data_IF_435156685679
#
_entry.id   IF_435156685679
#
_cell.length_a   1.000
_cell.length_b   1.000
_cell.length_c   1.000
_cell.angle_alpha   90.00
_cell.angle_beta   90.00
_cell.angle_gamma   90.00
#
_symmetry.space_group_name_H-M   'P 1'
#
loop_
_entity.id
_entity.type
_entity.pdbx_description
1 polymer ?
#
# COMPACT_ATOMS: atom_id res chain seq x y z
N UNK A 1 6.29 13.03 31.80
CA UNK A 1 5.73 13.15 29.91
C UNK A 1 6.65 12.82 29.15
N UNK A 2 6.32 11.49 28.71
CA UNK A 2 7.78 11.61 27.71
C UNK A 2 7.20 11.77 26.38
N UNK A 3 7.46 12.46 25.24
CA UNK A 3 7.40 12.68 24.00
C UNK A 3 7.91 11.61 23.08
N UNK A 4 6.81 11.33 22.38
CA UNK A 4 7.29 10.18 20.82
C UNK A 4 6.95 10.81 20.05
N UNK A 5 8.33 10.61 18.91
CA UNK A 5 7.98 11.57 17.75
C UNK A 5 6.83 10.94 16.61
N UNK A 6 5.88 11.65 16.33
CA UNK A 6 4.81 11.20 15.39
C UNK A 6 5.30 11.81 14.22
N UNK A 7 4.90 11.00 12.73
CA UNK A 7 4.53 11.61 11.40
C UNK A 7 3.58 11.18 10.63
N UNK A 8 3.17 12.32 9.76
CA UNK A 8 2.31 12.01 9.14
C UNK A 8 3.10 11.49 7.56
N UNK A 9 3.03 10.81 6.62
CA UNK A 9 3.82 10.80 5.48
C UNK A 9 2.85 9.75 4.39
N UNK A 10 2.74 11.02 2.88
CA UNK A 10 1.96 10.84 2.07
C UNK A 10 3.40 9.69 1.58
N UNK A 11 3.00 8.27 1.29
CA UNK A 11 3.66 7.50 0.41
C UNK A 11 3.34 6.93 -0.89
N UNK A 12 4.48 6.88 -1.62
CA UNK A 12 3.91 6.83 -3.58
C UNK A 12 3.70 8.23 -3.92
N UNK A 13 4.27 9.23 -3.52
CA UNK A 13 4.03 10.91 -4.14
C UNK A 13 5.47 11.51 -3.57
N UNK A 14 5.86 12.30 -4.70
CA UNK A 14 6.86 13.63 -3.94
C UNK A 14 5.84 14.72 -4.39
N UNK A 15 4.34 14.74 -4.01
CA UNK A 15 3.30 16.22 -3.66
C UNK A 15 2.86 15.98 -2.61
N UNK A 16 3.02 16.79 -1.89
CA UNK A 16 1.92 16.80 -0.45
C UNK A 16 0.40 16.80 -0.41
N UNK A 17 -0.21 15.73 0.00
CA UNK A 17 -1.93 15.92 0.05
C UNK A 17 -2.38 14.90 -1.07
N UNK A 18 -1.40 14.04 -1.96
CA UNK A 18 -1.47 12.84 -2.66
C UNK A 18 -0.67 11.86 -1.85
N UNK A 19 -1.25 10.79 -2.78
CA UNK A 19 -0.60 9.13 -2.34
C UNK A 19 -1.58 8.77 -1.55
N UNK A 20 -0.94 7.77 -0.80
CA UNK A 20 -1.46 7.01 0.23
C UNK A 20 -0.66 7.43 1.64
N UNK A 21 -1.41 8.14 2.46
CA UNK A 21 -1.44 8.65 4.01
C UNK A 21 -1.44 7.61 4.98
N UNK A 22 -0.22 7.57 5.96
CA UNK A 22 0.17 6.90 6.81
C UNK A 22 0.63 7.83 8.11
N UNK A 23 0.40 7.35 9.32
CA UNK A 23 1.13 7.85 10.47
C UNK A 23 2.31 6.86 10.60
N UNK A 24 3.37 7.52 11.49
CA UNK A 24 4.77 6.86 11.72
C UNK A 24 4.89 7.27 13.29
N UNK A 25 4.83 6.44 13.97
CA UNK A 25 5.21 6.61 15.47
C UNK A 25 6.74 5.63 16.16
N UNK A 26 7.21 6.96 16.28
CA UNK A 26 8.93 6.25 16.49
C UNK A 26 8.78 5.65 18.26
N UNK A 27 8.72 4.34 18.37
CA UNK A 27 8.95 4.14 19.82
C UNK A 27 10.20 3.89 20.73
N UNK A 28 10.45 3.87 21.55
CA UNK A 28 12.28 3.12 22.08
C UNK A 28 11.95 1.79 22.65
N UNK A 29 10.81 1.03 22.59
CA UNK A 29 10.58 -0.48 22.70
C UNK A 29 9.14 -0.40 22.44
N UNK A 30 8.73 -2.26 22.65
CA UNK A 30 7.09 -2.46 21.90
C UNK A 30 6.12 -1.89 23.11
N UNK A 31 5.29 -1.60 22.49
CA UNK A 31 4.19 -1.65 23.39
C UNK A 31 2.78 -2.26 23.36
N UNK A 32 2.00 -2.04 23.83
CA UNK A 32 0.68 -3.14 24.17
C UNK A 32 -0.15 -2.80 23.21
N UNK A 33 -0.67 -4.07 22.81
CA UNK A 33 -1.50 -4.27 21.21
C UNK A 33 -3.06 -2.79 21.25
N UNK A 34 -3.13 -3.08 22.59
CA UNK A 34 -4.77 -1.65 23.10
C UNK A 34 -3.80 -0.57 22.89
N UNK A 35 -2.72 -0.68 23.39
CA UNK A 35 -2.53 1.03 23.20
C UNK A 35 -2.04 1.61 21.83
N UNK A 36 -1.62 0.88 21.01
CA UNK A 36 -1.19 1.18 19.52
C UNK A 36 -2.57 0.95 18.99
N UNK A 37 -3.42 0.79 19.19
CA UNK A 37 -4.91 0.45 18.11
C UNK A 37 -5.58 1.41 18.65
N UNK A 38 -5.31 2.37 20.10
CA UNK A 38 -6.33 3.50 20.41
C UNK A 38 -5.23 4.74 20.10
N UNK A 39 -3.91 4.01 19.42
CA UNK A 39 -3.37 5.48 18.70
C UNK A 39 -3.66 5.73 17.65
N UNK A 40 -4.09 4.71 16.60
CA UNK A 40 -4.45 4.09 15.62
C UNK A 40 -6.13 4.83 15.22
N UNK A 41 -6.85 4.39 16.38
CA UNK A 41 -7.78 5.26 16.26
C UNK A 41 -8.18 6.69 16.57
N UNK A 42 -7.64 7.06 16.91
CA UNK A 42 -6.74 9.11 17.51
C UNK A 42 -6.28 9.46 16.01
N UNK A 43 -5.89 8.33 15.21
CA UNK A 43 -5.03 9.00 13.67
C UNK A 43 -5.84 9.10 12.68
N UNK A 44 -6.41 7.86 12.97
CA UNK A 44 -7.85 7.56 11.91
C UNK A 44 -7.63 7.62 10.35
N UNK A 45 -6.21 7.56 10.34
CA UNK A 45 -5.75 7.21 8.99
C UNK A 45 -5.97 5.62 8.56
N UNK A 46 -5.88 5.32 7.32
CA UNK A 46 -5.73 3.48 6.56
C UNK A 46 -4.74 2.78 7.83
N UNK A 47 -3.70 3.38 7.91
CA UNK A 47 -2.45 2.71 8.90
C UNK A 47 -1.74 3.76 9.27
N UNK A 48 -1.68 3.27 10.90
CA UNK A 48 -0.61 3.70 11.63
C UNK A 48 0.25 2.73 12.02
N UNK A 49 1.54 3.32 11.62
CA UNK A 49 3.06 2.03 11.81
C UNK A 49 3.58 2.72 13.12
N UNK A 50 4.16 1.70 14.04
CA UNK A 50 4.77 1.59 14.47
C UNK A 50 5.89 0.90 14.79
N UNK A 51 6.82 2.08 14.87
CA UNK A 51 8.80 1.64 14.94
C UNK A 51 9.21 1.21 16.04
N UNK A 52 9.99 0.21 16.22
CA UNK A 52 10.85 0.38 17.20
C UNK A 52 12.33 -0.88 17.04
N UNK A 53 13.27 -0.24 17.73
CA UNK A 53 14.58 -1.26 17.48
C UNK A 53 14.74 -2.54 18.31
N UNK A 54 14.75 -3.32 17.46
CA UNK A 54 14.73 -5.49 17.97
C UNK A 54 15.94 -5.61 17.29
N UNK A 55 16.63 -6.10 18.30
CA UNK A 55 18.30 -6.52 17.82
C UNK A 55 19.07 -5.65 16.53
N UNK A 56 19.36 -6.50 15.29
CA UNK A 56 19.82 -5.70 14.31
C UNK A 56 18.56 -5.21 13.16
N UNK A 57 17.86 -5.19 13.83
CA UNK A 57 16.57 -5.30 13.00
C UNK A 57 15.59 -3.86 13.92
N UNK A 58 14.72 -3.41 13.06
CA UNK A 58 13.65 -2.69 13.28
C UNK A 58 11.85 -3.95 13.41
N UNK A 59 11.71 -3.29 14.59
CA UNK A 59 10.00 -3.97 14.58
C UNK A 59 9.22 -2.96 13.85
N UNK A 60 7.99 -3.44 13.77
CA UNK A 60 7.08 -2.66 12.41
C UNK A 60 5.54 -3.78 12.64
N UNK A 61 5.52 -2.80 12.92
CA UNK A 61 3.39 -2.88 13.43
C UNK A 61 2.25 -2.18 12.56
N UNK A 62 1.36 -2.81 12.16
CA UNK A 62 0.65 -1.91 11.54
C UNK A 62 -1.11 -2.39 12.19
N UNK A 63 -1.69 -0.78 12.20
CA UNK A 63 -2.77 -0.99 12.64
C UNK A 63 -3.36 0.10 12.43
N UNK A 64 -4.97 -0.70 11.92
CA UNK A 64 -6.06 0.41 11.00
C UNK A 64 -6.89 0.63 12.29
N UNK A 65 -7.14 1.74 11.89
CA UNK A 65 -8.64 1.89 13.51
C UNK A 65 -8.63 0.83 14.04
N UNK A 66 -8.64 -0.10 13.57
CA UNK A 66 -10.31 -1.50 13.87
C UNK A 66 -9.17 -2.34 14.75
N UNK A 67 -7.97 -2.90 13.50
CA UNK A 67 -7.58 -3.97 13.87
C UNK A 67 -6.09 -4.18 13.60
N UNK A 68 -5.11 -5.05 14.11
CA UNK A 68 -3.68 -5.02 13.44
C UNK A 68 -4.21 -5.81 12.08
N UNK A 69 -3.15 -5.26 11.29
CA UNK A 69 -2.68 -5.78 9.64
C UNK A 69 -1.23 -6.55 10.05
N UNK A 70 -1.60 -7.63 9.10
CA UNK A 70 -0.35 -8.37 8.90
C UNK A 70 0.76 -8.10 8.30
N UNK A 71 0.11 -7.25 6.51
CA UNK A 71 0.92 -6.40 6.00
C UNK A 71 0.46 -5.18 5.50
N UNK A 72 1.05 -3.99 5.64
CA UNK A 72 1.00 -3.03 4.41
C UNK A 72 2.04 -2.43 4.03
N UNK A 73 2.01 -2.17 2.74
CA UNK A 73 3.22 -1.54 1.72
C UNK A 73 3.52 -0.71 2.01
N UNK A 74 2.61 0.78 1.97
CA UNK A 74 2.43 2.13 1.69
C UNK A 74 3.07 2.40 3.34
N UNK A 75 2.84 1.72 4.36
CA UNK A 75 2.78 2.30 5.82
C UNK A 75 4.59 1.75 6.19
N UNK A 76 4.76 0.59 5.37
CA UNK A 76 6.37 0.12 5.46
C UNK A 76 7.13 1.47 4.77
N UNK A 77 6.65 1.70 3.53
CA UNK A 77 7.11 2.89 2.47
C UNK A 77 7.78 4.07 3.57
N UNK A 78 6.53 4.81 4.36
CA UNK A 78 6.19 5.59 5.09
C UNK A 78 7.59 5.42 6.32
N UNK A 79 7.63 4.11 6.61
CA UNK A 79 8.33 4.04 8.17
C UNK A 79 10.26 4.09 7.59
N UNK A 80 10.16 3.54 6.76
CA UNK A 80 11.34 3.69 5.91
C UNK A 80 12.23 4.97 5.56
N UNK A 81 10.86 5.63 4.88
CA UNK A 81 11.03 7.33 4.99
C UNK A 81 11.29 7.53 6.18
N UNK A 82 10.88 7.87 7.29
CA UNK A 82 10.88 8.30 8.43
C UNK A 82 12.19 7.88 9.56
N UNK A 83 12.72 6.82 9.11
CA UNK A 83 14.01 6.43 9.57
C UNK A 83 15.23 6.56 9.06
N UNK A 84 14.93 6.86 7.86
CA UNK A 84 16.17 7.80 7.06
C UNK A 84 15.95 8.97 7.14
N UNK A 85 14.82 9.75 7.50
CA UNK A 85 14.74 11.32 7.18
C UNK A 85 15.60 11.60 8.34
N UNK A 86 14.86 10.87 9.62
CA UNK A 86 15.54 11.24 10.71
C UNK A 86 16.91 10.84 11.37
N UNK A 87 17.50 10.61 10.18
CA UNK A 87 19.09 9.88 10.77
C UNK A 87 19.32 8.67 11.51
N UNK A 88 17.81 8.04 11.96
CA UNK A 88 17.65 7.05 12.95
C UNK A 88 18.94 5.69 11.85
N UNK A 89 18.59 5.96 10.62
CA UNK A 89 19.39 4.97 9.93
C UNK A 89 19.85 6.18 8.73
N UNK A 90 21.40 5.85 8.48
CA UNK A 90 22.05 6.18 7.31
C UNK A 90 21.73 6.14 5.93
N UNK A 91 21.72 7.09 5.70
CA UNK A 91 20.93 7.17 3.88
C UNK A 91 21.35 6.19 2.67
N UNK A 92 22.44 5.44 2.75
CA UNK A 92 23.10 4.81 2.01
C UNK A 92 22.31 3.16 2.80
N UNK A 93 22.29 2.72 4.29
CA UNK A 93 22.06 1.49 4.54
C UNK A 93 20.90 1.56 4.13
N UNK A 94 20.00 -0.54 3.83
CA UNK A 94 18.78 -0.86 3.79
C UNK A 94 18.46 -1.56 5.37
N UNK A 95 16.88 -1.30 5.26
CA UNK A 95 16.37 -1.29 6.35
C UNK A 95 15.70 -2.61 6.44
N UNK A 96 15.62 -3.24 7.66
CA UNK A 96 15.23 -5.02 7.93
C UNK A 96 14.29 -4.35 8.85
N UNK A 97 12.81 -5.04 8.66
CA UNK A 97 11.49 -4.72 9.64
C UNK A 97 11.17 -6.44 9.91
N UNK A 98 11.94 -6.83 11.59
CA UNK A 98 10.66 -7.86 11.73
C UNK A 98 9.14 -7.19 11.88
N UNK A 99 8.05 -8.48 11.33
CA UNK A 99 6.87 -8.26 11.01
C UNK A 99 6.14 -9.33 11.48
N UNK A 100 4.88 -9.43 11.55
CA UNK A 100 3.56 -11.01 11.00
C UNK A 100 4.10 -11.30 10.52
N UNK A 101 4.40 -10.91 9.06
CA UNK A 101 4.75 -11.49 7.85
C UNK A 101 6.14 -11.92 8.10
N UNK A 102 7.02 -11.95 8.76
CA UNK A 102 8.55 -12.19 8.48
C UNK A 102 9.12 -11.30 8.41
N UNK A 103 10.44 -10.86 8.22
CA UNK A 103 10.93 -10.11 7.36
C UNK A 103 10.87 -9.61 6.17
N UNK A 104 11.24 -7.81 6.43
CA UNK A 104 10.90 -7.24 4.96
C UNK A 104 11.36 -6.42 5.13
N UNK A 105 12.22 -6.55 3.86
CA UNK A 105 13.40 -5.31 3.30
C UNK A 105 12.81 -3.74 2.92
N UNK A 106 13.82 -2.75 2.99
CA UNK A 106 13.62 -1.26 2.70
C UNK A 106 15.31 -1.31 1.85
N UNK A 107 15.10 -0.73 0.61
CA UNK A 107 16.28 -0.03 0.44
C UNK A 107 15.90 1.21 -0.41
N UNK A 108 16.86 2.10 -0.58
CA UNK A 108 16.66 3.42 -1.34
C UNK A 108 17.69 3.22 -2.65
N UNK A 109 16.25 3.31 -4.21
CA UNK A 109 17.38 3.35 -5.26
C UNK A 109 17.26 4.63 -5.83
N UNK A 110 18.16 5.65 -5.96
CA UNK A 110 17.96 6.79 -6.10
C UNK A 110 17.06 7.49 -5.02
N UNK A 111 16.02 7.99 -5.89
CA UNK A 111 15.20 8.54 -5.02
C UNK A 111 13.70 7.71 -4.56
N UNK A 112 13.73 6.90 -4.95
CA UNK A 112 12.62 5.74 -4.79
C UNK A 112 13.07 4.62 -3.75
N UNK A 113 12.21 4.89 -2.87
CA UNK A 113 12.48 3.32 -1.50
C UNK A 113 11.76 2.10 -1.96
N UNK A 114 12.71 1.29 -2.37
CA UNK A 114 11.75 -0.03 -2.59
C UNK A 114 11.86 -0.95 -1.57
N UNK A 115 10.85 -1.70 -1.72
CA UNK A 115 9.72 -2.93 -0.67
C UNK A 115 10.19 -4.10 -1.35
N UNK A 116 10.56 -4.94 -1.02
CA UNK A 116 10.47 -6.86 -1.50
C UNK A 116 9.81 -7.48 -0.82
N UNK A 117 8.93 -7.99 -2.01
CA UNK A 117 7.67 -8.75 -1.86
C UNK A 117 7.76 -9.94 -3.05
N UNK A 118 7.06 -11.00 -2.40
CA UNK A 118 6.49 -11.97 -3.19
C UNK A 118 5.62 -11.63 -4.39
N UNK A 119 6.25 -11.90 -5.88
CA UNK A 119 5.10 -11.76 -6.61
C UNK A 119 3.90 -13.01 -6.21
N UNK A 120 2.89 -12.03 -6.77
CA UNK A 120 1.59 -13.01 -6.28
C UNK A 120 0.61 -13.54 -7.88
N UNK A 121 0.68 -14.69 -8.18
CA UNK A 121 -0.20 -15.34 -9.23
C UNK A 121 -1.25 -14.94 -9.02
N UNK A 122 -2.02 -14.72 -10.82
CA UNK A 122 -2.97 -14.64 -11.53
C UNK A 122 -3.38 -15.95 -11.56
N UNK A 123 -4.83 -16.33 -11.78
CA UNK A 123 -5.57 -17.38 -12.40
C UNK A 123 -7.07 -16.58 -13.29
N UNK A 124 -7.17 -17.07 -14.22
CA UNK A 124 -8.07 -16.46 -14.96
C UNK A 124 -9.38 -17.34 -14.65
N UNK A 125 -10.14 -16.47 -14.40
CA UNK A 125 -11.58 -16.65 -13.75
C UNK A 125 -12.47 -15.95 -14.02
N UNK A 126 -13.93 -16.28 -14.34
CA UNK A 126 -15.21 -16.14 -14.71
C UNK A 126 -15.19 -15.33 -12.94
N UNK A 127 -15.45 -13.68 -12.68
CA UNK A 127 -16.03 -13.44 -11.26
C UNK A 127 -17.49 -13.97 -10.89
N UNK A 128 -17.71 -13.56 -9.53
CA UNK A 128 -19.07 -14.25 -9.20
C UNK A 128 -20.45 -12.80 -10.43
N UNK A 129 -21.50 -12.94 -10.32
CA UNK A 129 -22.60 -12.64 -11.44
C UNK A 129 -22.59 -11.37 -10.27
N UNK A 130 -23.00 -10.68 -10.94
CA UNK A 130 -23.30 -8.77 -10.31
C UNK A 130 -22.22 -8.06 -10.13
N UNK A 131 -20.17 -8.43 -10.21
CA UNK A 131 -19.29 -7.65 -9.74
C UNK A 131 -19.19 -6.12 -10.79
N UNK A 132 -19.35 -7.72 -12.16
CA UNK A 132 -19.20 -6.55 -13.48
C UNK A 132 -20.39 -4.94 -13.21
N UNK A 133 -21.08 -5.99 -12.84
CA UNK A 133 -22.52 -4.91 -13.07
C UNK A 133 -22.37 -3.73 -12.21
N UNK A 134 -21.85 -4.08 -11.03
CA UNK A 134 -21.94 -3.29 -9.49
C UNK A 134 -20.43 -2.37 -9.83
N UNK A 135 -19.73 -2.67 -10.59
CA UNK A 135 -17.80 -2.06 -10.74
C UNK A 135 -18.12 -1.11 -12.10
N UNK A 136 -19.21 -1.82 -13.09
CA UNK A 136 -19.37 -0.45 -14.75
C UNK A 136 -18.51 -1.34 -15.68
N UNK A 137 -18.92 -0.68 -16.68
CA UNK A 137 -18.09 -0.96 -17.90
C UNK A 137 -17.97 -2.18 -18.63
N UNK A 138 -17.07 -2.33 -19.40
CA UNK A 138 -17.23 -3.55 -20.32
C UNK A 138 -15.70 -4.39 -20.05
N UNK A 139 -15.05 -4.70 -19.21
CA UNK A 139 -13.82 -5.26 -19.05
C UNK A 139 -13.42 -6.41 -20.03
N UNK A 140 -11.98 -6.43 -20.50
CA UNK A 140 -11.97 -7.52 -21.38
C UNK A 140 -11.28 -8.92 -20.79
N UNK A 141 -10.73 -8.50 -19.86
CA UNK A 141 -10.21 -10.02 -18.84
C UNK A 141 -10.46 -9.95 -17.61
N UNK A 142 -10.57 -11.07 -16.73
CA UNK A 142 -10.66 -11.30 -15.78
C UNK A 142 -10.26 -12.25 -14.51
N UNK A 143 -9.12 -12.44 -13.75
CA UNK A 143 -8.90 -13.20 -12.54
C UNK A 143 -9.33 -12.90 -11.54
N UNK A 144 -8.26 -14.40 -10.76
CA UNK A 144 -8.71 -14.11 -9.07
C UNK A 144 -7.07 -14.09 -8.94
N UNK A 145 -6.17 -13.63 -7.77
CA UNK A 145 -6.11 -14.11 -6.75
C UNK A 145 -5.51 -14.16 -5.26
N UNK A 146 -6.41 -15.09 -4.96
CA UNK A 146 -6.24 -15.39 -3.77
C UNK A 146 -8.00 -14.99 -3.47
N UNK A 147 -7.87 -14.08 -2.53
CA UNK A 147 -9.43 -13.29 -2.29
C UNK A 147 -9.34 -12.21 -3.28
N UNK A 148 -8.46 -11.52 -3.86
CA UNK A 148 -8.36 -10.61 -5.17
C UNK A 148 -9.11 -10.92 -5.98
N UNK A 149 -10.09 -9.82 -6.67
CA UNK A 149 -10.06 -9.99 -8.30
C UNK A 149 -9.50 -9.04 -8.71
N UNK A 150 -9.27 -9.20 -10.25
CA UNK A 150 -9.02 -8.32 -11.14
C UNK A 150 -9.66 -8.48 -12.77
N UNK A 151 -9.82 -6.93 -12.83
CA UNK A 151 -10.67 -6.90 -14.26
C UNK A 151 -9.53 -6.08 -14.88
N UNK A 152 -9.39 -6.34 -15.89
CA UNK A 152 -8.75 -5.73 -17.13
C UNK A 152 -9.60 -4.88 -18.11
N UNK A 153 -9.41 -3.81 -18.16
CA UNK A 153 -10.07 -2.55 -19.56
C UNK A 153 -9.60 -2.44 -20.54
N UNK A 154 -10.19 -2.28 -21.57
CA UNK A 154 -9.25 -1.65 -22.76
C UNK A 154 -8.44 -0.54 -23.45
N UNK A 155 -9.38 0.34 -22.26
CA UNK A 155 -8.81 2.06 -21.86
C UNK A 155 -8.48 2.27 -20.43
N UNK A 156 -7.84 3.23 -20.64
CA UNK A 156 -7.16 4.24 -19.31
C UNK A 156 -8.63 5.19 -18.96
N UNK A 157 -9.43 5.66 -20.05
CA UNK A 157 -10.49 6.49 -19.80
C UNK A 157 -11.78 5.91 -19.04
N UNK A 158 -11.58 4.38 -19.40
CA UNK A 158 -12.72 3.69 -18.60
C UNK A 158 -12.86 3.34 -17.29
N UNK A 159 -11.07 3.02 -16.69
CA UNK A 159 -10.74 3.37 -15.19
C UNK A 159 -11.06 4.22 -14.79
N UNK A 160 -10.73 5.78 -15.07
CA UNK A 160 -11.32 6.88 -14.73
C UNK A 160 -12.83 7.10 -14.54
N UNK A 161 -13.71 6.60 -15.39
CA UNK A 161 -15.20 6.56 -15.84
C UNK A 161 -16.22 5.23 -14.95
N UNK A 162 -15.26 5.02 -14.35
CA UNK A 162 -15.43 3.85 -13.31
C UNK A 162 -16.41 4.55 -11.66
N UNK A 163 -17.71 3.99 -11.63
CA UNK A 163 -18.32 4.62 -10.39
C UNK A 163 -18.79 3.50 -9.88
N UNK A 164 -18.50 2.48 -9.02
CA UNK A 164 -18.62 1.01 -8.75
C UNK A 164 -19.50 1.84 -7.29
N UNK A 165 -21.08 0.76 -7.61
CA UNK A 165 -21.58 0.44 -6.44
C UNK A 165 -21.07 -0.25 -5.41
N UNK A 166 -20.99 0.30 -4.24
CA UNK A 166 -20.38 -0.22 -3.13
C UNK A 166 -21.26 -1.21 -2.16
N UNK A 167 -22.45 -0.58 -2.25
CA UNK A 167 -23.46 -1.55 -1.25
C UNK A 167 -23.83 -2.74 -2.27
N UNK A 168 -23.86 -2.93 -3.81
CA UNK A 168 -23.78 -4.15 -4.29
C UNK A 168 -22.71 -4.80 -4.01
N UNK A 169 -21.14 -4.07 -4.20
CA UNK A 169 -20.00 -4.87 -3.61
C UNK A 169 -20.40 -5.99 -2.91
N UNK A 170 -20.37 -4.82 -1.62
CA UNK A 170 -20.54 -5.70 -0.05
C UNK A 170 -21.74 -7.20 -0.66
N UNK A 171 -22.44 -6.99 -0.99
CA UNK A 171 -23.42 -8.09 -1.35
C UNK A 171 -22.82 -9.39 -1.77
N UNK A 172 -21.28 -9.28 -2.43
CA UNK A 172 -20.94 -10.42 -3.18
C UNK A 172 -19.83 -10.71 -2.05
N UNK A 173 -19.64 -12.04 -1.91
CA UNK A 173 -18.01 -12.41 -0.91
C UNK A 173 -17.01 -11.85 -1.82
N UNK A 174 -16.47 -11.05 -1.27
CA UNK A 174 -14.98 -10.57 -1.83
C UNK A 174 -13.95 -9.89 -1.03
N UNK A 175 -12.90 -9.67 -1.39
CA UNK A 175 -11.48 -9.16 -0.42
C UNK A 175 -11.18 -7.76 -0.95
N UNK A 176 -11.01 -7.74 -2.01
CA UNK A 176 -10.77 -6.75 -2.70
C UNK A 176 -10.59 -7.01 -4.01
N UNK A 177 -11.04 -5.91 -5.15
CA UNK A 177 -10.92 -5.66 -6.17
C UNK A 177 -10.19 -4.48 -7.04
N UNK A 178 -9.16 -5.14 -7.95
CA UNK A 178 -7.98 -4.02 -8.78
C UNK A 178 -9.01 -4.22 -10.42
N UNK A 179 -8.53 -2.42 -10.56
CA UNK A 179 -9.37 -2.37 -11.72
C UNK A 179 -7.94 -1.92 -12.96
N UNK A 180 -7.47 -2.62 -13.96
CA UNK A 180 -6.59 -1.75 -14.62
C UNK A 180 -6.73 -1.83 -16.16
N UNK A 181 -6.02 -1.11 -16.60
CA UNK A 181 -5.29 -0.90 -18.14
C UNK A 181 -4.21 -0.48 -18.38
N UNK A 182 -3.86 -0.59 -20.10
CA UNK A 182 -2.54 0.03 -20.21
C UNK A 182 -2.66 1.84 -20.54
N UNK A 183 -1.82 2.15 -19.71
CA UNK A 183 -2.03 3.46 -20.23
C UNK A 183 -1.73 4.49 -21.18
N UNK A 184 -2.55 5.32 -21.44
CA UNK A 184 -2.50 5.94 -22.73
C UNK A 184 -1.51 7.38 -22.87
N UNK A 185 -0.66 7.53 -21.38
CA UNK A 185 0.23 8.65 -20.90
C UNK A 185 1.40 7.80 -21.58
N UNK A 186 2.63 8.97 -21.86
CA UNK A 186 3.82 8.60 -21.75
C UNK A 186 4.53 8.66 -20.85
N UNK A 187 5.16 7.58 -20.27
CA UNK A 187 6.14 7.38 -19.05
C UNK A 187 5.39 6.86 -18.08
N UNK A 188 4.00 6.53 -18.25
CA UNK A 188 3.12 5.68 -17.50
C UNK A 188 3.30 4.22 -18.26
N UNK A 189 3.60 2.52 -17.65
CA UNK A 189 2.87 1.68 -18.63
C UNK A 189 1.27 1.20 -18.10
N UNK A 190 0.93 0.68 -16.81
CA UNK A 190 -0.46 1.01 -17.01
C UNK A 190 -0.74 1.88 -15.67
N UNK A 191 -2.45 1.82 -15.49
CA UNK A 191 -3.11 2.35 -14.89
C UNK A 191 -4.04 1.73 -13.72
N UNK A 192 -4.33 1.72 -12.80
CA UNK A 192 -5.13 0.77 -12.03
C UNK A 192 -6.15 1.42 -11.10
N UNK A 193 -7.32 1.22 -10.49
CA UNK A 193 -7.76 1.58 -8.92
C UNK A 193 -8.10 -0.14 -8.17
N UNK A 194 -8.23 0.40 -6.91
CA UNK A 194 -8.18 -0.48 -5.73
C UNK A 194 -9.63 -0.54 -4.92
N UNK A 195 -10.60 -1.09 -5.11
CA UNK A 195 -11.70 -1.23 -4.18
C UNK A 195 -11.60 -2.07 -3.23
N UNK A 196 -11.89 -1.85 -1.71
CA UNK A 196 -12.09 -2.75 -0.93
C UNK A 196 -12.81 -2.18 0.18
N UNK A 197 -14.23 -2.58 -0.22
CA UNK A 197 -15.24 -2.39 0.60
C UNK A 197 -15.50 -3.09 1.93
N UNK A 198 -15.19 -4.74 1.75
CA UNK A 198 -15.58 -5.56 2.28
C UNK A 198 -14.70 -5.54 3.61
N UNK A 199 -13.47 -4.74 3.85
CA UNK A 199 -12.56 -4.22 4.45
C UNK A 199 -12.75 -2.65 5.42
N UNK A 200 -14.14 -2.07 5.03
CA UNK A 200 -14.15 -0.57 5.32
C UNK A 200 -13.85 0.32 4.29
N UNK A 201 -12.91 0.14 3.07
CA UNK A 201 -12.15 1.32 2.76
C UNK A 201 -13.16 0.88 1.39
N UNK A 202 -13.81 2.02 1.10
CA UNK A 202 -14.44 2.02 -0.91
C UNK A 202 -13.53 2.16 -1.91
N UNK A 203 -12.48 2.92 -2.03
CA UNK A 203 -10.97 3.01 -2.42
C UNK A 203 -9.95 3.64 -1.97
N UNK A 204 -8.90 2.95 -2.06
CA UNK A 204 -7.42 2.44 -1.56
C UNK A 204 -6.96 3.75 -1.79
N UNK A 205 -6.31 4.37 -1.84
CA UNK A 205 -5.53 5.57 -2.87
C UNK A 205 -4.31 5.16 -3.29
N UNK A 206 -3.48 4.17 -2.54
CA UNK A 206 -2.28 3.16 -3.79
C UNK A 206 -2.13 1.96 -2.78
N UNK A 207 -1.71 1.14 -3.47
CA UNK A 207 -2.08 -0.22 -2.96
C UNK A 207 -0.94 -1.22 -3.41
N UNK A 208 0.13 -1.33 -2.72
CA UNK A 208 1.17 -1.56 -2.98
C UNK A 208 1.04 -3.24 -2.81
N UNK A 209 0.06 -3.70 -2.18
CA UNK A 209 -0.25 -5.75 -2.70
C UNK A 209 -0.60 -5.76 -3.86
N UNK A 210 -1.69 -4.85 -4.67
CA UNK A 210 -2.26 -5.11 -5.56
C UNK A 210 -1.07 -4.85 -6.90
N UNK A 211 0.13 -4.09 -6.78
CA UNK A 211 0.96 -3.70 -7.75
C UNK A 211 2.23 -5.00 -7.20
N UNK A 212 1.94 -6.18 -6.44
CA UNK A 212 2.86 -7.52 -6.67
C UNK A 212 2.18 -8.21 -7.47
N UNK A 213 0.50 -8.35 -7.85
CA UNK A 213 -0.06 -8.92 -8.90
C UNK A 213 0.20 -8.40 -9.71
N UNK A 214 -0.24 -6.82 -10.44
CA UNK A 214 -0.27 -5.99 -11.66
C UNK A 214 0.89 -6.11 -12.20
N UNK A 215 2.15 -6.35 -11.41
CA UNK A 215 3.53 -6.20 -12.12
C UNK A 215 3.93 -7.67 -12.94
N UNK A 216 3.71 -9.10 -12.44
CA UNK A 216 3.94 -10.12 -13.37
C UNK A 216 2.68 -10.07 -14.25
N UNK A 217 1.78 -9.78 -14.12
CA UNK A 217 0.53 -9.27 -15.38
C UNK A 217 1.05 -8.63 -16.27
N UNK A 218 1.45 -7.63 -15.92
CA UNK A 218 1.72 -6.20 -17.34
C UNK A 218 2.97 -6.53 -17.43
N UNK A 219 4.00 -7.34 -16.56
CA UNK A 219 5.34 -7.61 -17.10
C UNK A 219 5.33 -8.73 -18.53
N UNK A 220 4.24 -9.31 -18.26
CA UNK A 220 4.08 -10.43 -19.70
C UNK A 220 3.74 -9.85 -20.87
N UNK A 221 2.38 -8.93 -20.41
CA UNK A 221 1.55 -8.49 -21.51
C UNK A 221 2.91 -7.22 -22.68
N UNK A 222 3.27 -6.56 -21.29
CA UNK A 222 3.90 -5.34 -22.17
C UNK A 222 5.70 -5.87 -22.37
N UNK A 223 6.27 -6.77 -21.92
CA UNK A 223 7.58 -7.86 -22.04
C UNK A 223 8.11 -6.91 -21.56
N UNK A 224 8.11 -6.46 -20.36
CA UNK A 224 9.18 -5.15 -19.44
C UNK A 224 9.41 -6.03 -18.48
N UNK A 225 10.62 -5.58 -17.50
CA UNK A 225 10.74 -6.36 -16.28
C UNK A 225 10.82 -4.61 -15.02
N UNK A 226 10.94 -3.94 -15.87
CA UNK A 226 10.74 -2.31 -15.01
C UNK A 226 9.78 -1.82 -15.46
N UNK A 227 8.44 -1.03 -14.81
CA UNK A 227 7.55 -0.05 -15.33
C UNK A 227 7.25 0.75 -14.42
N UNK A 228 6.16 1.29 -14.93
CA UNK A 228 5.97 2.81 -13.88
C UNK A 228 4.17 2.37 -14.03
N UNK A 229 3.42 2.30 -12.79
CA UNK A 229 2.25 2.17 -12.68
C UNK A 229 1.88 3.69 -12.09
N UNK A 230 0.19 4.01 -12.13
CA UNK A 230 -0.12 5.07 -11.69
C UNK A 230 -1.56 4.70 -11.28
N UNK A 231 -1.66 4.62 -9.84
CA UNK A 231 -2.80 4.15 -9.03
C UNK A 231 -3.80 5.74 -9.08
N UNK A 232 -4.77 5.46 -10.20
CA UNK A 232 -5.69 6.67 -10.31
C UNK A 232 -7.20 7.24 -9.62
N UNK A 233 -6.54 6.95 -8.23
CA UNK A 233 -7.51 6.97 -7.07
C UNK A 233 -7.57 9.01 -7.14
N UNK A 234 -8.71 9.19 -6.21
CA UNK A 234 -8.97 10.53 -6.11
C UNK A 234 -7.48 11.20 -5.56
N UNK A 235 -7.00 10.87 -4.99
CA UNK A 235 -5.44 11.01 -4.38
C UNK A 235 -4.41 10.78 -5.39
N UNK A 236 -4.58 9.53 -6.42
CA UNK A 236 -3.38 9.10 -6.86
C UNK A 236 -2.34 9.23 -6.39
N UNK A 237 -0.75 8.27 -7.33
CA UNK A 237 -0.03 8.26 -6.82
C UNK A 237 0.93 6.97 -7.80
N UNK A 238 1.89 7.43 -7.99
CA UNK A 238 3.00 6.61 -8.79
C UNK A 238 4.11 5.60 -8.03
N UNK A 239 3.67 4.02 -8.70
CA UNK A 239 4.10 3.10 -8.18
C UNK A 239 5.32 2.94 -9.64
N UNK A 240 6.82 2.31 -9.05
CA UNK A 240 7.28 1.58 -9.62
C UNK A 240 7.49 0.06 -9.47
N UNK A 241 7.54 -0.74 -10.29
CA UNK A 241 7.56 -1.74 -10.46
C UNK A 241 8.82 -2.68 -11.07
N UNK A 242 9.26 -3.06 -9.88
CA UNK A 242 10.47 -4.16 -10.79
C UNK A 242 10.54 -5.72 -10.64
N UNK A 243 10.49 -6.24 -11.57
CA UNK A 243 10.54 -8.02 -11.35
C UNK A 243 11.71 -8.71 -11.44
N UNK A 244 11.94 -9.26 -10.53
CA UNK A 244 13.07 -9.97 -10.51
C UNK A 244 12.82 -11.73 -10.22
N UNK A 245 12.57 -12.60 -10.78
CA UNK A 245 12.60 -14.70 -10.87
C UNK A 245 10.75 -14.19 -9.99
N UNK A 246 10.81 -14.63 -9.05
CA UNK A 246 9.57 -14.96 -8.23
C UNK A 246 9.07 -13.84 -6.89
N UNK A 247 10.03 -12.60 -7.24
CA UNK A 247 10.01 -11.34 -6.20
C UNK A 247 9.68 -10.30 -6.90
N UNK A 248 8.60 -9.58 -6.29
CA UNK A 248 8.49 -8.23 -7.14
C UNK A 248 8.98 -7.02 -6.40
N UNK A 249 9.31 -6.12 -6.83
CA UNK A 249 10.06 -4.71 -5.88
C UNK A 249 9.10 -3.82 -5.87
N UNK A 250 8.30 -3.10 -4.90
CA UNK A 250 7.37 -1.99 -4.91
C UNK A 250 8.05 -0.81 -4.71
N UNK A 251 8.05 0.04 -5.42
CA UNK A 251 8.69 1.51 -5.47
C UNK A 251 7.88 2.67 -5.48
N UNK A 252 8.32 3.36 -4.62
CA UNK A 252 7.42 4.41 -4.37
C UNK A 252 8.30 5.53 -3.67
N UNK A 253 8.18 7.08 -4.42
CA UNK A 253 8.67 8.46 -3.11
C UNK A 253 7.85 8.58 -2.08
N UNK A 254 8.45 9.48 -0.92
CA UNK A 254 7.69 9.72 0.26
C UNK A 254 8.05 10.89 0.54
N UNK A 255 6.76 11.60 0.94
CA UNK A 255 6.50 13.08 1.72
C UNK A 255 6.34 13.10 3.21
N UNK A 256 6.92 13.69 3.94
CA UNK A 256 6.49 14.30 4.96
C UNK A 256 5.38 15.24 5.13
N UNK A 257 4.27 15.40 5.53
CA UNK A 257 3.37 16.36 5.62
C UNK A 257 3.14 16.90 6.93
N UNK A 258 3.01 15.85 8.00
CA UNK A 258 3.48 16.35 9.39
C UNK A 258 4.41 16.00 10.25
N UNK A 259 5.27 16.31 11.04
CA UNK A 259 5.95 16.74 12.05
C UNK A 259 5.34 16.70 13.98
N UNK A 260 5.19 15.71 14.72
CA UNK A 260 4.81 15.81 16.05
C UNK A 260 5.45 15.19 17.01
N UNK A 261 4.86 15.15 17.96
CA UNK A 261 4.75 14.82 19.15
C UNK A 261 4.03 14.07 19.70
N UNK A 262 3.27 12.57 19.61
CA UNK A 262 2.65 11.38 20.97
C UNK A 262 2.87 12.11 22.46
N UNK A 263 1.77 11.86 23.40
CA UNK A 263 2.29 11.92 24.19
C UNK A 263 2.25 10.83 25.13
N UNK A 264 3.44 10.34 25.75
CA UNK A 264 3.77 9.26 25.90
C UNK A 264 3.07 8.98 27.37
N UNK A 265 1.84 8.65 27.76
CA UNK A 265 0.42 8.69 28.77
C UNK A 265 0.71 7.26 29.99
N UNK A 266 1.96 6.46 28.63
CA UNK A 266 2.27 4.89 29.50
C UNK A 266 1.15 4.42 29.71
N UNK A 267 1.06 2.67 29.41
CA UNK A 267 0.17 1.59 28.98
C UNK A 267 -0.92 1.89 29.97
N UNK A 268 -1.88 2.72 30.57
CA UNK A 268 -2.81 2.88 31.59
C UNK A 268 -3.38 1.31 32.10
N UNK A 269 -3.66 0.81 32.94
CA UNK A 269 -4.33 -0.49 33.28
C UNK A 269 -5.84 -0.25 32.37
#
# INVERSE_FOLDING_TARGET
MQLLPLFQVDAFTDQPFTGNPAAVVLLRKGASVDWMLKVAQEMNLSETAFVYPKADLFSLRWFTPRVEVELCGHATLSAAHVLWETGTVPHGEAIRFSTLSGVLGARRVEEVIELDFPAGGLLPAKLPAGVIAAVGGTPVFSAVSGEKWLLEYATEKEIWNLTPDFNALMQIKGRGLIVTSRADRAGVDFVSRYFAPWIGINEDPVTGSAHTILGPFWGVKLGKQKMVAHQVSARGGVVHVRLAGDRVYIGGKAITVVKGALQDLGDQP
#
